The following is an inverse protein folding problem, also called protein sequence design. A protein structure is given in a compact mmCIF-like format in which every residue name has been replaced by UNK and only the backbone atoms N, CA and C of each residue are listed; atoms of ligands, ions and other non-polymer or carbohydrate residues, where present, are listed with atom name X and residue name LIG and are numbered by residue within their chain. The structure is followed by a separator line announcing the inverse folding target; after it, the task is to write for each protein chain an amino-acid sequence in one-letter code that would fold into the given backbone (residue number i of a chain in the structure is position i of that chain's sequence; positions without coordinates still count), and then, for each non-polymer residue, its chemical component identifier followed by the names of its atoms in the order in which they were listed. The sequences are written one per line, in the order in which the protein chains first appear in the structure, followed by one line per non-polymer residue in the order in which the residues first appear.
data_IF_100908462128
#
_entry.id   IF_100908462128
#
_cell.length_a   1.000
_cell.length_b   1.000
_cell.length_c   1.000
_cell.angle_alpha   90.00
_cell.angle_beta   90.00
_cell.angle_gamma   90.00
#
_symmetry.space_group_name_H-M   'P 1'
#
loop_
_entity.id
_entity.type
_entity.pdbx_description
1 polymer ?
#
# COMPACT_ATOMS: atom_id res chain seq x y z
N UNK A 1 -18.85 10.61 -35.28
CA UNK A 1 -17.40 9.60 -34.67
C UNK A 1 -18.84 9.37 -32.93
N UNK A 2 -18.94 8.10 -32.72
CA UNK A 2 -19.41 7.98 -31.84
C UNK A 2 -19.08 8.10 -30.70
N UNK A 3 -20.15 8.83 -29.73
CA UNK A 3 -19.62 9.18 -28.27
C UNK A 3 -19.19 8.42 -27.29
N UNK A 4 -19.95 6.85 -28.01
CA UNK A 4 -18.97 5.73 -27.08
C UNK A 4 -17.61 5.47 -27.24
N UNK A 5 -17.05 5.71 -28.48
CA UNK A 5 -15.50 6.37 -28.60
C UNK A 5 -14.85 7.12 -27.43
N UNK A 6 -15.05 8.27 -27.43
CA UNK A 6 -14.70 9.21 -26.72
C UNK A 6 -15.10 8.74 -24.90
N UNK A 7 -16.38 8.25 -24.71
CA UNK A 7 -16.03 7.60 -23.51
C UNK A 7 -15.23 6.31 -23.38
N UNK A 8 -14.83 5.36 -23.96
CA UNK A 8 -13.70 4.56 -24.05
C UNK A 8 -12.48 5.01 -23.99
N UNK A 9 -11.98 6.15 -24.41
CA UNK A 9 -11.16 6.81 -23.99
C UNK A 9 -10.95 7.69 -22.95
N UNK A 10 -11.88 8.21 -22.35
CA UNK A 10 -11.58 8.47 -20.97
C UNK A 10 -11.39 7.67 -19.73
N UNK A 11 -12.33 6.61 -20.04
CA UNK A 11 -12.65 5.55 -19.13
C UNK A 11 -10.90 4.58 -18.93
N UNK A 12 -10.21 4.61 -20.12
CA UNK A 12 -8.98 4.30 -19.89
C UNK A 12 -7.64 5.03 -19.91
N UNK A 13 -8.21 6.57 -19.82
CA UNK A 13 -7.78 7.40 -19.42
C UNK A 13 -7.43 7.13 -17.48
N UNK A 14 -8.69 7.13 -16.89
CA UNK A 14 -8.88 7.20 -16.16
C UNK A 14 -8.74 6.02 -14.75
N UNK A 15 -8.39 4.68 -15.75
CA UNK A 15 -7.81 3.91 -15.07
C UNK A 15 -6.41 3.71 -15.49
N UNK A 16 -5.85 4.48 -15.83
CA UNK A 16 -4.13 4.48 -16.14
C UNK A 16 -3.87 5.45 -15.00
N UNK A 17 -4.76 6.73 -14.33
CA UNK A 17 -4.18 7.71 -13.89
C UNK A 17 -4.13 6.18 -11.99
N UNK A 18 -5.45 5.73 -11.74
CA UNK A 18 -5.36 4.64 -11.11
C UNK A 18 -4.43 3.82 -10.69
N UNK A 19 -3.76 3.48 -11.73
CA UNK A 19 -2.69 2.43 -11.53
C UNK A 19 -1.58 2.98 -11.48
N UNK A 20 -1.48 4.19 -11.62
CA UNK A 20 0.04 5.15 -11.45
C UNK A 20 -0.28 5.62 -9.97
N UNK A 21 -1.65 6.23 -9.39
CA UNK A 21 -1.75 6.36 -8.01
C UNK A 21 -1.61 5.34 -6.96
N UNK A 22 -2.25 4.03 -7.64
CA UNK A 22 -1.59 2.77 -6.54
C UNK A 22 -0.35 2.51 -6.29
N UNK A 23 0.50 2.22 -7.55
CA UNK A 23 1.92 2.60 -7.49
C UNK A 23 2.80 3.30 -7.02
N UNK A 24 2.62 4.49 -7.23
CA UNK A 24 2.73 5.66 -6.43
C UNK A 24 2.78 5.26 -4.46
N UNK A 25 1.41 4.89 -4.23
CA UNK A 25 1.05 4.65 -2.72
C UNK A 25 1.77 3.64 -2.76
N UNK A 26 1.78 2.51 -3.01
CA UNK A 26 2.90 1.25 -2.77
C UNK A 26 4.21 1.55 -2.85
N UNK A 27 4.47 2.89 -3.73
CA UNK A 27 6.24 2.98 -3.59
C UNK A 27 6.12 3.67 -2.34
N UNK A 28 5.36 4.61 -1.89
CA UNK A 28 5.47 5.63 -0.31
C UNK A 28 5.14 4.69 0.91
N UNK A 29 4.41 4.00 0.38
CA UNK A 29 4.72 2.58 1.71
C UNK A 29 5.87 2.38 1.61
N UNK A 30 6.98 1.69 0.77
CA UNK A 30 7.92 0.75 0.92
C UNK A 30 9.42 2.09 0.18
N UNK A 31 9.14 2.98 0.43
CA UNK A 31 10.00 3.98 0.63
C UNK A 31 10.07 4.64 1.74
N UNK A 32 8.78 4.78 2.59
CA UNK A 32 9.31 5.51 3.95
C UNK A 32 9.70 4.69 4.86
N UNK A 33 10.18 3.62 4.79
CA UNK A 33 10.62 2.37 5.80
C UNK A 33 12.11 2.46 4.93
N UNK A 34 12.92 2.70 5.55
CA UNK A 34 14.57 1.92 5.43
C UNK A 34 14.64 0.78 5.53
N UNK A 35 15.49 0.21 5.16
CA UNK A 35 15.89 -1.01 4.82
C UNK A 35 15.80 -1.56 6.69
N UNK A 36 16.55 -0.75 7.34
CA UNK A 36 16.47 -1.36 8.85
C UNK A 36 14.95 -1.00 9.23
N UNK A 37 14.28 -0.02 9.17
CA UNK A 37 12.77 -0.22 9.89
C UNK A 37 11.90 -1.30 9.01
N UNK A 38 12.43 -1.92 7.95
CA UNK A 38 11.41 -2.95 7.05
C UNK A 38 11.87 -4.09 8.60
N UNK A 39 13.58 -3.96 8.75
CA UNK A 39 13.52 -5.34 9.54
C UNK A 39 13.19 -5.30 10.95
N UNK A 40 13.37 -4.02 11.57
CA UNK A 40 12.78 -3.83 13.24
C UNK A 40 11.36 -4.48 13.15
N UNK A 41 10.41 -4.05 11.58
CA UNK A 41 9.30 -3.94 11.91
C UNK A 41 8.73 -6.27 11.45
N UNK A 42 9.60 -6.47 10.76
CA UNK A 42 9.58 -8.00 10.38
C UNK A 42 9.76 -8.47 11.82
N UNK A 43 10.78 -7.98 12.51
CA UNK A 43 11.64 -9.06 14.02
C UNK A 43 9.93 -8.63 14.78
N UNK A 44 9.69 -7.50 15.02
CA UNK A 44 8.25 -7.05 15.75
C UNK A 44 7.22 -7.70 15.47
N UNK A 45 6.93 -7.87 14.50
CA UNK A 45 5.75 -9.03 13.67
C UNK A 45 6.13 -10.44 14.37
N UNK A 46 7.45 -10.65 14.41
CA UNK A 46 7.51 -12.52 14.92
C UNK A 46 7.58 -12.49 15.96
N UNK A 47 8.22 -11.56 17.07
CA UNK A 47 7.89 -11.65 18.48
C UNK A 47 6.64 -11.03 18.65
N UNK A 48 5.46 -10.64 18.06
CA UNK A 48 4.18 -10.41 18.38
C UNK A 48 3.35 -11.62 18.09
N UNK A 49 4.04 -12.74 16.88
CA UNK A 49 3.38 -13.75 16.94
C UNK A 49 3.55 -14.92 17.83
N UNK A 50 5.30 -14.96 18.24
CA UNK A 50 5.87 -15.80 19.12
C UNK A 50 5.20 -15.23 20.71
N UNK A 51 4.18 -14.32 21.08
CA UNK A 51 3.81 -14.10 22.40
C UNK A 51 4.40 -13.34 23.14
N UNK A 52 5.59 -12.77 22.75
CA UNK A 52 6.57 -11.92 23.13
C UNK A 52 5.69 -10.50 23.24
N UNK A 53 5.78 -9.90 22.51
CA UNK A 53 4.99 -8.54 22.50
C UNK A 53 3.42 -8.69 22.54
N UNK A 54 3.33 -7.33 22.68
CA UNK A 54 1.59 -6.90 23.20
C UNK A 54 1.04 -7.23 21.48
N UNK A 55 -0.08 -7.33 21.59
CA UNK A 55 -0.87 -7.44 20.33
C UNK A 55 -0.94 -6.41 20.02
N UNK A 56 -1.15 -5.50 18.87
CA UNK A 56 -1.72 -4.02 18.08
C UNK A 56 -2.72 -3.48 18.67
N UNK A 57 -3.92 -4.32 18.77
CA UNK A 57 -5.03 -4.36 19.41
C UNK A 57 -5.12 -3.91 21.19
N UNK A 58 -3.83 -4.75 22.10
CA UNK A 58 -3.91 -4.54 23.10
C UNK A 58 -2.87 -2.40 23.72
N UNK A 59 -2.38 -2.53 22.38
CA UNK A 59 -1.29 -1.17 22.31
C UNK A 59 -2.45 -0.12 21.99
N UNK A 60 -3.13 -0.49 20.87
CA UNK A 60 -3.81 0.82 20.06
C UNK A 60 -5.80 1.09 20.17
N UNK A 61 -5.93 -0.12 20.85
CA UNK A 61 -7.18 -0.20 20.57
C UNK A 61 -7.91 -0.09 22.31
#
# INVERSE_FOLDING_TARGET
MSETVFQKQVLTKLGNMEKTINYIMEYIEDLKLSEDDKKALKEALKEEKEGKLLTKKQVFG
#
